data_IF_908499716339
#
_entry.id   IF_908499716339
#
_cell.length_a   1.000
_cell.length_b   1.000
_cell.length_c   1.000
_cell.angle_alpha   90.00
_cell.angle_beta   90.00
_cell.angle_gamma   90.00
#
_symmetry.space_group_name_H-M   'P 1'
#
loop_
_entity.id
_entity.type
_entity.pdbx_description
1 polymer ?
#
# COMPACT_ATOMS: atom_id res chain seq x y z
N UNK A 1 -1.04 -18.34 8.23
CA UNK A 1 -1.77 -17.12 8.36
C UNK A 1 -0.93 -16.20 7.74
N UNK A 2 -0.97 -15.88 6.32
CA UNK A 2 0.03 -14.79 5.86
C UNK A 2 -0.67 -13.09 5.73
N UNK A 3 0.41 -12.33 5.84
CA UNK A 3 -0.07 -10.65 6.02
C UNK A 3 0.89 -10.05 5.18
N UNK A 4 0.80 -9.23 4.24
CA UNK A 4 1.43 -8.10 4.34
C UNK A 4 1.42 -6.63 4.61
N UNK A 5 2.47 -6.02 4.84
CA UNK A 5 2.18 -5.04 5.98
C UNK A 5 3.32 -3.77 5.37
N UNK A 6 3.21 -2.57 5.40
CA UNK A 6 4.26 -1.56 4.78
C UNK A 6 3.64 -0.29 5.75
N UNK A 7 4.63 0.76 5.56
CA UNK A 7 4.72 1.81 6.06
C UNK A 7 5.09 3.35 5.11
N UNK A 8 4.05 4.32 5.12
CA UNK A 8 4.11 5.43 4.74
C UNK A 8 4.08 6.88 5.48
N UNK A 9 5.08 7.97 5.41
CA UNK A 9 5.34 8.80 5.58
C UNK A 9 6.40 9.04 6.83
N UNK A 10 7.22 7.92 6.92
CA UNK A 10 8.56 7.65 7.88
C UNK A 10 9.29 9.47 8.05
N UNK A 11 9.78 9.44 6.52
CA UNK A 11 10.89 10.56 6.35
C UNK A 11 10.42 11.87 6.49
N UNK A 12 9.14 12.44 6.48
CA UNK A 12 8.85 14.18 6.53
C UNK A 12 8.67 14.45 8.18
N UNK A 13 9.77 15.38 8.31
CA UNK A 13 9.49 16.03 9.82
C UNK A 13 8.27 16.75 10.36
N UNK A 14 7.26 16.64 9.76
CA UNK A 14 5.87 17.04 9.77
C UNK A 14 5.01 16.01 9.24
N UNK A 15 3.64 15.67 9.30
CA UNK A 15 2.84 15.35 9.33
C UNK A 15 2.51 13.55 9.90
N UNK A 16 1.63 12.87 9.88
CA UNK A 16 1.28 11.54 10.53
C UNK A 16 2.41 10.67 9.61
N UNK A 17 2.46 9.50 10.12
CA UNK A 17 3.23 8.44 9.34
C UNK A 17 1.48 7.06 9.94
N UNK A 18 1.62 6.71 8.29
CA UNK A 18 0.58 5.80 8.47
C UNK A 18 1.21 4.03 8.33
N UNK A 19 0.80 2.66 8.79
CA UNK A 19 0.96 1.80 8.70
C UNK A 19 -0.01 0.78 8.39
N UNK A 20 -0.45 -0.04 7.68
CA UNK A 20 -1.22 -1.17 7.28
C UNK A 20 -0.69 -2.33 7.09
N UNK A 21 -1.71 -3.17 7.34
CA UNK A 21 -1.49 -4.47 6.97
C UNK A 21 -2.82 -5.32 6.45
N UNK A 22 -2.12 -6.15 5.27
CA UNK A 22 -3.33 -6.74 4.19
C UNK A 22 -3.62 -8.26 4.65
N UNK A 23 -4.70 -8.85 4.76
CA UNK A 23 -4.57 -10.51 4.75
C UNK A 23 -5.14 -10.51 3.02
N UNK A 24 -4.78 -11.28 2.55
CA UNK A 24 -5.28 -11.65 1.27
C UNK A 24 -5.15 -13.14 0.88
N UNK A 25 -6.23 -13.29 0.21
CA UNK A 25 -5.80 -15.09 -0.70
C UNK A 25 -4.58 -14.97 -1.27
N UNK A 26 -3.68 -15.50 -2.01
CA UNK A 26 -2.45 -14.96 -2.54
C UNK A 26 -2.59 -15.85 -4.12
N UNK A 27 -3.86 -16.89 -4.17
CA UNK A 27 -4.61 -16.74 -5.30
C UNK A 27 -5.30 -15.05 -6.06
N UNK A 28 -5.60 -14.70 -5.15
CA UNK A 28 -6.41 -13.42 -5.79
C UNK A 28 -5.53 -12.39 -5.43
N UNK A 29 -4.21 -12.46 -5.49
CA UNK A 29 -3.24 -11.53 -5.93
C UNK A 29 -3.34 -10.92 -7.33
N UNK A 30 -3.39 -9.83 -7.91
CA UNK A 30 -2.84 -9.48 -9.41
C UNK A 30 -1.43 -10.11 -9.85
N UNK A 31 -1.20 -10.44 -10.94
CA UNK A 31 0.04 -10.71 -11.15
C UNK A 31 1.01 -9.59 -11.38
N UNK A 32 0.92 -8.63 -11.19
CA UNK A 32 1.49 -7.40 -11.55
C UNK A 32 1.70 -6.31 -9.84
N UNK A 33 1.29 -6.64 -8.99
CA UNK A 33 1.28 -6.59 -8.08
C UNK A 33 2.75 -6.08 -7.98
N UNK A 34 2.77 -4.69 -7.51
CA UNK A 34 4.12 -4.10 -7.26
C UNK A 34 4.33 -3.01 -6.19
N UNK A 35 5.51 -2.08 -6.53
CA UNK A 35 5.20 -0.88 -5.20
C UNK A 35 4.48 0.09 -5.51
N UNK A 36 3.73 0.53 -4.75
CA UNK A 36 3.00 2.05 -4.59
C UNK A 36 3.38 3.02 -5.31
N UNK A 37 4.88 3.17 -5.32
CA UNK A 37 5.80 4.10 -5.81
C UNK A 37 5.39 4.34 -7.30
N UNK A 38 5.14 3.42 -7.88
CA UNK A 38 4.84 3.38 -9.39
C UNK A 38 3.92 3.67 -9.97
N UNK A 39 2.98 3.65 -9.36
CA UNK A 39 1.28 4.11 -9.25
C UNK A 39 1.31 5.61 -9.62
N UNK A 40 0.19 6.40 -10.23
CA UNK A 40 -0.05 7.96 -10.28
C UNK A 40 -0.49 8.13 -9.60
N UNK A 41 -0.41 9.42 -8.55
CA UNK A 41 -1.50 9.97 -7.00
C UNK A 41 -3.35 9.82 -7.18
N UNK A 42 -3.42 9.93 -8.21
CA UNK A 42 -5.23 9.78 -8.34
C UNK A 42 -5.66 8.83 -8.49
N UNK A 43 -4.81 7.77 -8.92
CA UNK A 43 -4.82 6.02 -9.24
C UNK A 43 -5.06 5.67 -7.59
N UNK A 44 -3.76 6.31 -7.32
CA UNK A 44 -3.78 5.44 -5.73
C UNK A 44 -4.83 6.16 -4.69
N UNK A 45 -5.27 6.86 -5.04
CA UNK A 45 -6.54 7.65 -4.39
C UNK A 45 -7.85 6.65 -4.51
N UNK A 46 -7.64 6.44 -6.20
CA UNK A 46 -9.20 5.84 -6.14
C UNK A 46 -8.95 4.34 -6.08
N UNK A 47 -8.21 3.34 -5.32
CA UNK A 47 -7.34 2.33 -4.78
C UNK A 47 -8.40 2.45 -3.37
N UNK A 48 -7.93 3.86 -2.89
CA UNK A 48 -7.94 4.04 -1.53
C UNK A 48 -9.05 4.13 -1.09
N UNK A 49 -10.16 4.44 -2.22
CA UNK A 49 -11.60 5.29 -1.61
C UNK A 49 -12.79 3.61 -1.60
#
# INVERSE_FOLDING_TARGET
MRFGVDEAGKGPVLGSMFAAAVRADPADLPADVGDSKTIDAERREELAA
#
